data_IF_241916445144
#
_entry.id   IF_241916445144
#
_cell.length_a   1.000
_cell.length_b   1.000
_cell.length_c   1.000
_cell.angle_alpha   90.00
_cell.angle_beta   90.00
_cell.angle_gamma   90.00
#
_symmetry.space_group_name_H-M   'P 1'
#
loop_
_entity.id
_entity.type
_entity.pdbx_description
1 polymer ?
#
# COMPACT_ATOMS: atom_id res chain seq x y z
N UNK A 1 -23.48 18.07 -10.63
CA UNK A 1 -22.51 17.99 -9.52
C UNK A 1 -22.62 18.46 -8.16
N UNK A 2 -23.06 17.85 -7.40
CA UNK A 2 -23.09 19.21 -6.19
C UNK A 2 -22.65 18.54 -4.64
N UNK A 3 -22.57 19.37 -3.83
CA UNK A 3 -22.07 18.86 -2.51
C UNK A 3 -22.43 17.81 -1.93
N UNK A 4 -23.64 17.13 -2.08
CA UNK A 4 -24.02 16.02 -1.22
C UNK A 4 -23.91 15.00 -2.42
N UNK A 5 -23.25 15.02 -3.30
CA UNK A 5 -22.60 14.27 -4.48
C UNK A 5 -21.18 14.01 -4.52
N UNK A 6 -20.43 14.74 -4.13
CA UNK A 6 -19.38 15.03 -3.40
C UNK A 6 -19.15 13.90 -2.34
N UNK A 7 -20.02 14.70 -1.37
CA UNK A 7 -20.03 13.56 -0.15
C UNK A 7 -19.83 12.24 0.03
N UNK A 8 -20.85 12.02 -1.24
CA UNK A 8 -20.95 10.42 -1.96
C UNK A 8 -19.97 9.91 -1.86
N UNK A 9 -19.06 10.62 -3.03
CA UNK A 9 -18.04 10.19 -3.62
C UNK A 9 -16.79 9.94 -2.65
N UNK A 10 -16.52 10.86 -1.64
CA UNK A 10 -15.72 11.09 -0.11
C UNK A 10 -15.91 9.77 0.74
N UNK A 11 -17.30 9.87 0.70
CA UNK A 11 -17.79 8.14 1.12
C UNK A 11 -16.91 6.84 0.74
N UNK A 12 -17.76 7.29 -0.63
CA UNK A 12 -17.02 5.51 -1.53
C UNK A 12 -14.93 6.25 -1.75
N UNK A 13 -14.26 6.76 -1.42
CA UNK A 13 -12.93 6.44 -1.22
C UNK A 13 -12.64 6.00 -0.22
N UNK A 14 -13.40 6.69 0.88
CA UNK A 14 -12.90 6.22 2.58
C UNK A 14 -13.39 4.61 2.58
N UNK A 15 -14.34 3.89 2.13
CA UNK A 15 -14.92 2.68 1.79
C UNK A 15 -13.54 1.72 1.03
N UNK A 16 -13.16 2.40 0.14
CA UNK A 16 -11.45 1.50 -0.63
C UNK A 16 -10.53 1.82 0.06
N UNK A 17 -10.37 2.89 0.42
CA UNK A 17 -8.86 3.01 1.63
C UNK A 17 -9.00 2.68 2.49
N UNK A 18 -10.56 2.09 3.07
CA UNK A 18 -10.28 1.24 4.87
C UNK A 18 -9.92 -0.50 4.16
N UNK A 19 -10.82 -0.61 2.57
CA UNK A 19 -10.24 -1.83 2.18
C UNK A 19 -8.61 -2.05 1.36
N UNK A 20 -8.13 -1.04 1.38
CA UNK A 20 -6.45 -1.13 1.18
C UNK A 20 -5.94 -1.23 2.28
N UNK A 21 -6.20 -0.56 3.49
CA UNK A 21 -5.64 -0.22 4.80
C UNK A 21 -5.76 -2.47 4.97
N UNK A 22 -6.93 -3.14 4.81
CA UNK A 22 -7.31 -4.15 5.16
C UNK A 22 -6.33 -5.44 4.53
N UNK A 23 -5.65 -5.07 2.93
CA UNK A 23 -5.42 -5.29 2.02
C UNK A 23 -3.88 -5.39 2.80
N UNK A 24 -3.23 -4.50 2.82
CA UNK A 24 -1.98 -4.58 3.42
C UNK A 24 -1.99 -4.91 4.72
N UNK A 25 -2.94 -4.89 5.94
CA UNK A 25 -2.98 -5.62 6.63
C UNK A 25 -3.03 -7.34 6.79
N UNK A 26 -3.34 -7.74 5.91
CA UNK A 26 -3.37 -9.53 5.23
C UNK A 26 -1.67 -9.51 4.51
N UNK A 27 -1.40 -8.83 3.56
CA UNK A 27 0.13 -9.04 3.69
C UNK A 27 0.70 -9.00 4.68
N UNK A 28 1.12 -8.03 5.73
CA UNK A 28 1.90 -8.31 6.64
C UNK A 28 1.66 -9.33 7.55
N UNK A 29 0.43 -10.05 7.87
CA UNK A 29 -0.09 -11.01 8.48
C UNK A 29 0.99 -12.67 7.53
N UNK A 30 0.87 -12.52 6.09
CA UNK A 30 1.39 -13.29 5.25
C UNK A 30 3.17 -13.20 5.26
N UNK A 31 3.21 -11.90 5.56
CA UNK A 31 4.56 -11.58 5.60
C UNK A 31 5.40 -12.18 6.46
N UNK A 32 4.91 -11.72 7.61
CA UNK A 32 5.36 -12.13 9.44
C UNK A 32 5.29 -13.44 9.56
N UNK A 33 4.17 -14.35 9.16
CA UNK A 33 3.91 -15.88 9.22
C UNK A 33 4.69 -16.87 8.33
N UNK A 34 5.61 -16.17 7.42
CA UNK A 34 6.70 -16.59 6.66
C UNK A 34 5.61 -17.63 5.56
N UNK A 35 4.63 -17.41 5.44
CA UNK A 35 3.42 -17.85 4.12
C UNK A 35 3.87 -17.31 2.44
N UNK A 36 4.10 -17.29 2.26
CA UNK A 36 5.15 -16.27 1.17
C UNK A 36 4.92 -16.75 -0.23
N UNK A 37 4.60 -18.30 -0.41
CA UNK A 37 3.76 -18.55 -1.15
C UNK A 37 2.56 -17.74 -1.98
N UNK A 38 1.63 -16.68 -1.26
CA UNK A 38 0.50 -16.30 -1.19
C UNK A 38 1.32 -14.88 -1.32
N UNK A 39 2.12 -14.84 -0.98
CA UNK A 39 2.47 -13.25 -1.52
C UNK A 39 2.37 -12.77 -2.76
N UNK A 40 2.50 -13.48 -3.88
CA UNK A 40 2.16 -12.81 -5.25
C UNK A 40 0.54 -12.74 -5.24
N UNK A 41 -0.68 -13.57 -4.94
CA UNK A 41 -2.09 -12.98 -4.83
C UNK A 41 -2.05 -11.91 -3.59
N UNK A 42 -1.48 -11.77 -2.76
CA UNK A 42 -1.79 -10.62 -1.92
C UNK A 42 -1.24 -9.36 -2.51
N UNK A 43 -0.52 -8.82 -2.84
CA UNK A 43 -0.09 -8.00 -4.02
C UNK A 43 -0.78 -7.78 -5.08
N UNK A 44 -1.41 -8.91 -5.82
CA UNK A 44 -2.45 -8.04 -6.70
C UNK A 44 -3.58 -7.87 -6.34
N UNK A 45 -4.26 -8.52 -5.00
CA UNK A 45 -5.26 -7.90 -4.12
C UNK A 45 -5.19 -6.22 -4.00
N UNK A 46 -3.65 -6.08 -3.52
CA UNK A 46 -3.44 -4.67 -2.79
C UNK A 46 -3.40 -4.03 -4.49
N UNK A 47 -3.02 -4.30 -5.52
CA UNK A 47 -2.49 -3.55 -6.92
C UNK A 47 -4.29 -3.02 -7.01
N UNK A 48 -5.17 -4.18 -7.22
CA UNK A 48 -6.46 -3.65 -7.98
C UNK A 48 -7.23 -2.78 -6.87
N UNK A 49 -7.03 -3.11 -5.75
CA UNK A 49 -7.71 -2.04 -4.86
C UNK A 49 -7.31 -0.51 -4.83
N UNK A 50 -5.96 -0.48 -5.12
CA UNK A 50 -4.66 0.79 -5.29
C UNK A 50 -5.37 1.44 -6.33
N UNK A 51 -5.87 0.65 -7.67
CA UNK A 51 -6.73 1.24 -8.93
C UNK A 51 -7.72 1.55 -8.93
N UNK A 52 -8.90 1.12 -8.53
CA UNK A 52 -10.05 1.67 -7.71
C UNK A 52 -10.51 2.86 -7.05
N UNK A 53 -8.90 2.97 -6.00
CA UNK A 53 -8.78 4.24 -5.41
C UNK A 53 -8.36 5.36 -6.27
N UNK A 54 -7.50 5.09 -6.84
CA UNK A 54 -7.25 5.74 -8.10
C UNK A 54 -8.42 6.81 -9.15
N UNK A 55 -8.99 5.50 -9.43
CA UNK A 55 -10.51 5.83 -10.18
C UNK A 55 -11.70 7.05 -9.26
N UNK A 56 -11.80 6.70 -8.32
CA UNK A 56 -12.54 7.27 -7.42
C UNK A 56 -12.04 8.40 -7.00
N UNK A 57 -10.64 8.69 -6.52
CA UNK A 57 -9.82 9.85 -7.04
C UNK A 57 -10.25 11.33 -7.96
N UNK A 58 -9.90 10.31 -8.72
CA UNK A 58 -10.27 11.36 -10.20
C UNK A 58 -11.85 11.76 -10.31
N UNK A 59 -12.29 10.93 -9.72
CA UNK A 59 -13.58 11.08 -9.97
C UNK A 59 -14.06 12.16 -9.27
N UNK A 60 -13.53 11.99 -7.61
CA UNK A 60 -14.01 13.43 -6.83
C UNK A 60 -13.66 14.14 -6.96
N UNK A 61 -12.05 14.48 -7.47
CA UNK A 61 -11.53 15.46 -8.11
C UNK A 61 -12.24 16.56 -8.33
N UNK A 62 -13.26 15.62 -10.08
CA UNK A 62 -14.10 16.92 -10.82
C UNK A 62 -14.83 17.11 -9.95
N UNK A 63 -15.80 16.07 -9.13
CA UNK A 63 -16.84 17.10 -8.22
C UNK A 63 -16.47 18.01 -7.13
N UNK A 64 -15.34 18.32 -6.96
CA UNK A 64 -14.93 19.18 -5.76
C UNK A 64 -14.47 20.27 -6.77
N UNK A 65 -14.14 20.42 -8.14
CA UNK A 65 -13.63 21.63 -9.02
C UNK A 65 -15.06 21.84 -8.86
N UNK A 66 -16.27 21.32 -9.49
CA UNK A 66 -17.53 21.92 -9.58
C UNK A 66 -18.15 22.09 -8.57
N UNK A 67 -17.88 21.87 -6.95
CA UNK A 67 -18.61 22.35 -5.93
C UNK A 67 -17.50 23.65 -5.99
N UNK A 68 -16.49 23.86 -5.95
CA UNK A 68 -15.56 24.46 -5.26
C UNK A 68 -15.92 25.78 -6.41
N UNK A 69 -16.02 25.96 -7.67
CA UNK A 69 -16.44 27.03 -8.60
C UNK A 69 -17.94 27.52 -8.26
N UNK A 70 -18.89 26.36 -7.96
CA UNK A 70 -19.94 26.75 -7.31
C UNK A 70 -19.94 27.80 -5.92
N UNK A 71 -19.13 27.56 -5.19
CA UNK A 71 -19.08 28.61 -4.00
C UNK A 71 -17.98 29.71 -4.14
N UNK A 72 -17.49 29.50 -5.61
CA UNK A 72 -16.57 31.17 -5.87
C UNK A 72 -15.01 30.49 -5.38
N UNK A 73 -15.21 29.47 -5.24
CA UNK A 73 -13.66 28.99 -4.67
C UNK A 73 -12.61 29.08 -5.77
N UNK A 74 -11.21 28.52 -5.59
CA UNK A 74 -10.59 28.14 -6.56
C UNK A 74 -11.11 26.87 -7.56
N UNK A 75 -11.00 26.20 -8.68
CA UNK A 75 -11.63 24.93 -8.76
C UNK A 75 -10.23 23.84 -8.35
N UNK A 76 -9.26 24.19 -7.78
CA UNK A 76 -7.80 23.75 -7.34
C UNK A 76 -8.20 23.30 -5.76
N UNK A 77 -9.60 23.99 -5.33
CA UNK A 77 -9.40 24.07 -3.66
C UNK A 77 -9.53 22.75 -3.17
N UNK A 78 -8.57 22.43 -1.91
CA UNK A 78 -8.41 21.29 -1.14
C UNK A 78 -9.63 21.55 -0.57
N UNK A 79 -10.08 20.14 -0.08
CA UNK A 79 -10.51 19.78 0.97
C UNK A 79 -11.03 20.75 1.88
N UNK A 80 -9.83 21.00 2.66
CA UNK A 80 -9.93 22.00 3.70
C UNK A 80 -10.38 23.30 3.25
N UNK A 81 -9.98 23.93 1.74
CA UNK A 81 -10.44 25.07 1.62
C UNK A 81 -12.20 25.20 1.37
N UNK A 82 -12.51 24.21 1.01
CA UNK A 82 -14.35 23.55 0.38
C UNK A 82 -14.84 23.57 1.89
N UNK A 83 -14.45 22.50 2.79
CA UNK A 83 -14.57 22.61 4.30
C UNK A 83 -14.86 24.19 4.50
N UNK A 84 -14.27 25.00 4.42
CA UNK A 84 -13.76 26.69 5.13
C UNK A 84 -14.52 27.07 4.72
N UNK A 85 -14.67 27.76 3.20
CA UNK A 85 -15.46 28.11 2.26
C UNK A 85 -17.00 27.65 1.89
N UNK A 86 -17.77 26.47 3.00
CA UNK A 86 -18.96 26.42 2.72
C UNK A 86 -19.89 27.29 2.78
N UNK A 87 -21.10 27.22 2.06
CA UNK A 87 -22.00 28.25 2.51
C UNK A 87 -22.77 28.56 3.74
N UNK A 88 -22.74 29.12 4.80
CA UNK A 88 -23.74 29.30 5.93
C UNK A 88 -24.86 30.01 5.66
N UNK A 89 -26.17 29.48 6.44
CA UNK A 89 -25.86 28.42 7.20
C UNK A 89 -26.30 27.13 6.31
N UNK A 90 -25.75 26.00 6.87
CA UNK A 90 -25.69 24.97 5.85
C UNK A 90 -24.77 23.36 6.83
N UNK A 91 -25.03 22.40 6.53
CA UNK A 91 -24.32 21.44 7.24
C UNK A 91 -23.01 20.65 6.91
N UNK A 92 -22.40 21.81 5.30
CA UNK A 92 -21.61 21.39 4.35
C UNK A 92 -19.90 21.26 5.13
N UNK A 93 -19.61 22.51 5.72
CA UNK A 93 -18.68 22.69 6.45
C UNK A 93 -18.29 21.26 7.72
N UNK A 94 -19.12 20.91 8.33
CA UNK A 94 -18.52 20.03 9.71
C UNK A 94 -18.82 18.63 8.83
N UNK A 95 -19.39 18.11 7.59
CA UNK A 95 -19.55 17.17 7.07
C UNK A 95 -18.02 17.16 6.16
N UNK A 96 -17.59 17.79 5.51
CA UNK A 96 -16.17 18.27 4.80
C UNK A 96 -14.99 18.17 5.74
N UNK A 97 -15.24 18.57 7.16
CA UNK A 97 -14.71 18.48 8.23
C UNK A 97 -13.75 17.24 8.61
N UNK A 98 -15.72 16.39 8.79
CA UNK A 98 -15.57 14.76 9.08
C UNK A 98 -15.01 14.36 8.30
N UNK A 99 -15.16 14.33 6.50
CA UNK A 99 -14.60 13.57 5.74
C UNK A 99 -12.96 14.11 5.99
N UNK A 100 -12.00 15.30 5.96
CA UNK A 100 -11.14 15.08 6.09
C UNK A 100 -10.72 14.62 7.21
N UNK A 101 -10.95 14.90 7.90
CA UNK A 101 -10.11 14.09 9.49
C UNK A 101 -10.10 12.35 8.97
N UNK A 102 -11.26 11.57 8.63
CA UNK A 102 -11.11 10.20 8.53
C UNK A 102 -10.30 9.98 7.28
N UNK A 103 -9.80 10.82 6.06
CA UNK A 103 -9.43 10.59 5.19
C UNK A 103 -7.77 10.65 5.29
N UNK A 104 -7.77 11.60 5.98
CA UNK A 104 -6.40 12.25 7.06
C UNK A 104 -6.03 10.81 7.77
N UNK A 105 -6.72 9.98 8.62
CA UNK A 105 -6.54 9.55 9.39
C UNK A 105 -6.47 8.09 8.47
N UNK A 106 -7.13 7.43 7.96
CA UNK A 106 -6.51 6.38 7.02
C UNK A 106 -5.23 6.29 5.83
N UNK A 107 -4.98 7.70 5.70
CA UNK A 107 -3.77 8.00 5.10
C UNK A 107 -2.76 7.56 5.95
N UNK A 108 -2.68 7.79 7.41
CA UNK A 108 -1.49 7.56 7.84
C UNK A 108 -1.62 6.14 8.31
N UNK A 109 -2.72 5.61 8.77
CA UNK A 109 -2.51 3.58 9.02
C UNK A 109 -2.19 3.13 7.77
N UNK A 110 -2.44 3.28 6.85
CA UNK A 110 -2.17 3.26 5.17
C UNK A 110 -0.28 3.09 5.01
N UNK A 111 -0.35 4.02 5.51
CA UNK A 111 1.33 4.86 5.11
C UNK A 111 2.06 3.92 6.26
N UNK A 112 1.71 3.83 7.47
CA UNK A 112 2.28 3.04 8.61
C UNK A 112 2.38 1.40 7.83
N UNK A 113 1.30 0.84 7.73
CA UNK A 113 1.46 -0.93 7.34
C UNK A 113 2.08 -0.79 6.11
N UNK A 114 2.09 -0.21 4.90
CA UNK A 114 2.73 -0.13 3.73
C UNK A 114 4.49 0.28 4.33
N UNK A 115 4.91 0.70 5.09
CA UNK A 115 6.06 1.17 5.47
C UNK A 115 6.92 -0.11 6.06
N UNK A 116 6.03 -0.64 6.87
CA UNK A 116 6.23 -2.12 7.69
C UNK A 116 6.30 -3.35 6.77
N UNK A 117 5.16 -3.10 5.86
CA UNK A 117 5.35 -4.29 5.13
C UNK A 117 6.40 -3.81 3.70
N UNK A 118 7.21 -2.85 3.22
CA UNK A 118 8.35 -2.39 2.99
C UNK A 118 9.38 -2.95 3.56
N UNK A 119 9.63 -2.96 4.95
CA UNK A 119 10.92 -3.13 5.59
C UNK A 119 10.74 -4.63 6.25
N UNK A 120 9.65 -5.41 6.13
CA UNK A 120 9.66 -7.19 6.08
C UNK A 120 10.17 -7.12 4.53
N UNK A 121 10.05 -7.25 3.69
CA UNK A 121 10.59 -7.43 2.30
C UNK A 121 11.77 -6.99 2.06
N UNK A 122 12.41 -6.11 2.88
CA UNK A 122 14.14 -5.69 2.80
C UNK A 122 14.84 -6.69 3.57
N UNK A 123 14.17 -7.10 4.74
CA UNK A 123 14.99 -7.76 5.92
C UNK A 123 15.23 -9.13 5.39
N UNK A 124 14.20 -9.45 4.67
CA UNK A 124 13.79 -10.84 4.19
C UNK A 124 14.77 -11.01 2.66
N UNK A 125 14.97 -10.07 1.93
CA UNK A 125 16.22 -10.52 1.19
C UNK A 125 17.32 -10.18 1.26
N UNK A 126 17.87 -9.49 2.33
CA UNK A 126 18.84 -9.05 3.18
C UNK A 126 19.73 -10.28 3.67
N UNK A 127 18.60 -11.28 4.70
CA UNK A 127 18.82 -12.58 4.91
C UNK A 127 19.17 -13.58 4.15
N UNK A 128 18.58 -13.54 3.06
CA UNK A 128 18.80 -14.56 2.08
C UNK A 128 19.71 -14.21 0.98
N UNK A 129 20.77 -12.69 0.83
CA UNK A 129 21.42 -12.33 0.39
C UNK A 129 23.13 -13.09 1.33
N UNK A 130 23.09 -12.70 2.63
CA UNK A 130 23.56 -12.99 3.86
C UNK A 130 24.14 -14.45 3.77
N UNK A 131 23.11 -15.22 4.11
CA UNK A 131 22.61 -16.75 3.40
C UNK A 131 23.42 -17.79 2.36
N UNK A 132 23.36 -16.82 1.48
CA UNK A 132 23.86 -17.41 0.01
C UNK A 132 25.52 -17.38 -0.08
N UNK A 133 25.84 -15.74 0.32
CA UNK A 133 27.28 -15.35 0.41
C UNK A 133 27.72 -16.19 1.40
N UNK A 134 27.36 -16.63 2.51
CA UNK A 134 28.00 -17.56 3.46
C UNK A 134 28.28 -19.27 2.66
N UNK A 135 27.11 -19.26 1.91
CA UNK A 135 27.29 -20.78 1.56
C UNK A 135 28.14 -21.23 0.39
N UNK A 136 28.50 -19.68 -0.07
CA UNK A 136 29.63 -19.32 -1.55
C UNK A 136 31.07 -19.13 -1.17
N UNK A 137 31.21 -18.56 0.14
CA UNK A 137 32.18 -18.29 1.42
C UNK A 137 32.86 -20.02 1.90
N UNK A 138 31.94 -20.92 2.23
CA UNK A 138 32.11 -21.92 2.79
C UNK A 138 32.80 -23.23 1.52
N UNK A 139 31.84 -22.97 0.52
CA UNK A 139 32.56 -23.98 -1.02
C UNK A 139 33.86 -23.02 -1.08
N UNK A 140 34.35 -21.94 -0.89
CA UNK A 140 35.45 -21.22 -1.35
C UNK A 140 36.42 -21.61 -0.61
N UNK A 141 36.66 -21.38 0.78
CA UNK A 141 37.08 -22.38 1.89
C UNK A 141 37.45 -23.88 1.28
N UNK A 142 36.85 -24.74 1.36
CA UNK A 142 36.90 -26.19 0.74
C UNK A 142 37.91 -26.53 -0.25
N UNK A 143 37.42 -25.82 -1.16
CA UNK A 143 38.40 -25.36 -2.63
C UNK A 143 39.40 -25.62 -2.58
N UNK A 144 39.82 -24.19 -1.65
CA UNK A 144 41.37 -23.87 -1.01
C UNK A 144 41.98 -24.32 -0.42
N UNK A 145 41.43 -25.80 0.25
CA UNK A 145 42.00 -26.79 0.96
C UNK A 145 42.43 -28.09 -0.08
N UNK A 146 42.34 -27.97 -0.88
CA UNK A 146 42.60 -29.17 -1.83
C UNK A 146 41.64 -30.56 -2.10
N UNK A 147 40.60 -30.57 -1.07
CA UNK A 147 39.79 -31.77 -1.22
C UNK A 147 38.66 -31.42 -2.42
N UNK A 148 38.97 -31.92 -3.49
CA UNK A 148 38.37 -31.95 -5.18
C UNK A 148 37.16 -33.02 -5.28
N UNK A 149 36.10 -32.56 -4.22
CA UNK A 149 34.81 -33.58 -4.01
C UNK A 149 33.47 -33.16 -3.90
N UNK A 150 33.63 -31.42 -3.55
CA UNK A 150 32.60 -30.80 -2.90
C UNK A 150 31.58 -30.61 -4.51
N UNK A 151 32.28 -30.21 -5.75
CA UNK A 151 31.43 -29.44 -7.02
C UNK A 151 30.13 -30.71 -6.98
N UNK A 152 29.88 -31.74 -6.94
CA UNK A 152 28.76 -32.75 -7.13
C UNK A 152 27.51 -32.86 -6.62
N UNK A 153 27.77 -32.31 -4.69
CA UNK A 153 26.92 -33.17 -3.91
C UNK A 153 25.66 -31.44 -3.89
N UNK A 154 26.11 -30.20 -4.19
CA UNK A 154 25.48 -28.62 -4.01
C UNK A 154 24.36 -28.79 -5.25
N UNK A 155 24.66 -29.19 -6.71
CA UNK A 155 23.84 -29.77 -7.62
C UNK A 155 22.45 -30.23 -7.10
N UNK A 156 22.56 -31.65 -6.70
CA UNK A 156 21.59 -32.55 -6.37
C UNK A 156 20.77 -32.17 -5.35
N UNK A 157 21.56 -31.18 -4.19
CA UNK A 157 20.22 -30.91 -3.60
C UNK A 157 19.29 -29.89 -3.62
N UNK A 158 19.22 -29.26 -5.20
CA UNK A 158 18.36 -28.40 -5.82
C UNK A 158 18.00 -28.92 -7.23
N UNK A 159 18.08 -30.07 -7.27
CA UNK A 159 17.40 -31.22 -8.02
C UNK A 159 16.26 -32.08 -7.45
N UNK A 160 16.17 -32.12 -6.24
CA UNK A 160 15.26 -33.18 -5.16
C UNK A 160 14.52 -32.58 -4.82
N UNK A 161 13.95 -31.28 -4.34
CA UNK A 161 13.36 -29.65 -4.43
C UNK A 161 12.32 -29.31 -5.19
N UNK A 162 11.81 -29.75 -6.50
CA UNK A 162 11.33 -28.99 -7.22
C UNK A 162 10.84 -30.51 -7.99
#
# INVERSE_FOLDING_TARGET
>A
MGPQELSTLLWRERELLEMLQFKLEEEQLLLTSGRTRWLAQANREVENVMEKVREATLVRTVASETVATTWGLSPEATLRELAAGAPEPGPWREIFEGHLAGLTELTVRIRTVRDSNAQFVTHAARSTQETLANLDGEARTYDASGAATAQSDGARLFDTVL
#
